data_IF_758162282925
#
_entry.id   IF_758162282925
#
_cell.length_a   1.000
_cell.length_b   1.000
_cell.length_c   1.000
_cell.angle_alpha   90.00
_cell.angle_beta   90.00
_cell.angle_gamma   90.00
#
_symmetry.space_group_name_H-M   'P 1'
#
loop_
_entity.id
_entity.type
_entity.pdbx_description
1 polymer ?
#
# COMPACT_ATOMS: atom_id res chain seq x y z
N UNK A 1 -30.89 1.36 7.15
CA UNK A 1 -29.94 1.55 6.64
C UNK A 1 -28.45 1.42 7.36
N UNK A 2 -28.58 0.13 8.22
CA UNK A 2 -27.51 -0.57 9.11
C UNK A 2 -26.14 -1.18 7.51
N UNK A 3 -27.12 -2.07 6.67
CA UNK A 3 -26.23 -2.79 5.29
C UNK A 3 -25.65 -2.10 4.94
N UNK A 4 -26.03 -0.88 4.59
CA UNK A 4 -24.66 0.14 3.71
C UNK A 4 -23.39 0.50 4.48
N UNK A 5 -23.74 0.31 6.04
CA UNK A 5 -22.21 0.44 6.87
C UNK A 5 -21.53 -0.24 6.98
N UNK A 6 -22.07 -1.73 6.97
CA UNK A 6 -21.42 -2.60 6.79
C UNK A 6 -20.57 -2.87 5.75
N UNK A 7 -21.41 -2.59 4.86
CA UNK A 7 -20.74 -2.95 3.27
C UNK A 7 -19.29 -1.77 3.31
N UNK A 8 -19.73 -0.49 3.70
CA UNK A 8 -18.58 0.79 3.93
C UNK A 8 -17.82 0.43 4.79
N UNK A 9 -18.06 0.16 6.10
CA UNK A 9 -16.70 -0.92 6.56
C UNK A 9 -15.71 -1.93 6.12
N UNK A 10 -16.45 -2.98 5.80
CA UNK A 10 -15.67 -3.98 4.75
C UNK A 10 -14.90 -3.09 3.52
N UNK A 11 -15.70 -2.38 2.53
CA UNK A 11 -14.43 -1.47 1.61
C UNK A 11 -13.29 -0.89 2.77
N UNK A 12 -13.47 0.02 3.43
CA UNK A 12 -12.75 0.70 4.08
C UNK A 12 -11.73 0.01 4.72
N UNK A 13 -12.02 -1.02 5.87
CA UNK A 13 -11.20 -2.48 5.67
C UNK A 13 -10.45 -2.79 4.83
N UNK A 14 -10.93 -3.42 3.85
CA UNK A 14 -10.07 -3.81 2.65
C UNK A 14 -9.21 -2.78 1.63
N UNK A 15 -9.13 -1.91 2.14
CA UNK A 15 -8.62 -0.70 1.63
C UNK A 15 -7.61 -0.12 2.43
N UNK A 16 -7.26 -0.72 3.55
CA UNK A 16 -6.60 -0.11 4.25
C UNK A 16 -5.44 -1.58 4.97
N UNK A 17 -3.88 -0.99 4.49
CA UNK A 17 -2.96 -2.35 5.32
C UNK A 17 -2.56 -1.48 6.70
N UNK A 18 -2.58 -2.03 6.94
CA UNK A 18 -2.16 -1.23 8.88
C UNK A 18 -0.75 -2.28 9.49
N UNK A 19 0.29 -1.68 9.43
CA UNK A 19 1.70 -2.38 9.67
C UNK A 19 1.78 -1.54 11.30
N UNK A 20 2.27 -2.51 12.16
CA UNK A 20 3.00 -2.38 13.64
C UNK A 20 4.12 -2.60 13.76
N UNK A 21 4.77 -2.47 14.44
CA UNK A 21 6.52 -2.61 14.81
C UNK A 21 6.61 -4.44 15.04
N UNK A 22 5.18 -4.85 16.07
CA UNK A 22 5.06 -6.22 16.33
C UNK A 22 4.71 -7.06 14.92
N UNK A 23 3.95 -6.47 13.99
CA UNK A 23 3.26 -7.26 12.61
C UNK A 23 3.89 -6.52 11.35
N UNK A 24 5.51 -6.14 11.35
CA UNK A 24 5.93 -5.14 10.57
C UNK A 24 5.41 -5.39 9.23
N UNK A 25 4.98 -6.65 8.47
CA UNK A 25 4.71 -6.92 7.33
C UNK A 25 3.57 -8.16 7.22
N UNK A 26 2.72 -7.18 6.17
CA UNK A 26 1.29 -7.07 6.10
C UNK A 26 0.71 -7.49 4.54
N UNK A 27 0.81 -8.58 4.28
CA UNK A 27 0.53 -8.77 2.76
C UNK A 27 -1.77 -8.88 2.41
N UNK A 28 -1.90 -8.20 1.76
CA UNK A 28 -3.38 -8.32 1.12
C UNK A 28 -3.50 -8.66 -0.15
N UNK A 29 -4.56 -9.36 -0.42
CA UNK A 29 -5.00 -9.86 -1.86
C UNK A 29 -6.16 -9.31 -2.25
N UNK A 30 -6.52 -8.68 -3.66
CA UNK A 30 -7.41 -7.92 -4.13
C UNK A 30 -7.89 -8.89 -5.31
N UNK A 31 -9.03 -9.28 -5.83
CA UNK A 31 -9.55 -9.76 -7.12
C UNK A 31 -9.53 -8.65 -7.69
N UNK A 32 -8.94 -8.39 -8.85
CA UNK A 32 -9.44 -7.32 -10.18
C UNK A 32 -9.99 -7.98 -11.63
N UNK A 33 -10.25 -7.08 -12.30
CA UNK A 33 -11.34 -7.62 -13.65
C UNK A 33 -9.70 -8.16 -14.35
N UNK A 34 -8.41 -7.58 -13.95
CA UNK A 34 -7.18 -8.37 -15.05
C UNK A 34 -6.16 -9.21 -14.11
N UNK A 35 -7.00 -10.23 -13.06
CA UNK A 35 -6.19 -11.12 -12.00
C UNK A 35 -6.00 -10.82 -10.73
N UNK A 36 -5.50 -11.96 -10.11
CA UNK A 36 -4.92 -11.21 -8.55
C UNK A 36 -4.11 -10.35 -8.40
N UNK A 37 -4.64 -9.37 -7.65
CA UNK A 37 -2.98 -8.46 -7.16
C UNK A 37 -2.81 -8.59 -5.70
N UNK A 38 -1.74 -8.80 -5.13
CA UNK A 38 -0.82 -8.64 -4.00
C UNK A 38 -0.46 -7.40 -3.74
N UNK A 39 -0.57 -6.98 -2.68
CA UNK A 39 -0.09 -6.03 -2.17
C UNK A 39 0.39 -6.50 -0.64
N UNK A 40 2.09 -6.22 -0.11
CA UNK A 40 2.17 -6.60 0.83
C UNK A 40 2.99 -4.62 1.61
N UNK A 41 2.67 -4.76 2.71
CA UNK A 41 3.47 -3.30 3.17
C UNK A 41 4.10 -3.79 3.99
N UNK A 42 5.42 -3.64 4.16
CA UNK A 42 6.36 -3.76 5.36
C UNK A 42 7.08 -2.31 5.92
N UNK A 43 7.03 -2.36 7.63
CA UNK A 43 7.67 -1.40 8.00
C UNK A 43 8.45 -1.99 8.94
N UNK A 44 9.71 -1.55 8.77
CA UNK A 44 10.98 -1.83 9.16
C UNK A 44 11.56 -0.69 9.83
N UNK A 45 11.96 -0.82 11.27
CA UNK A 45 13.30 -0.04 11.69
C UNK A 45 14.11 -0.83 12.16
N UNK A 46 15.24 0.28 11.92
CA UNK A 46 16.85 -0.49 12.09
C UNK A 46 16.86 -0.04 13.14
N UNK A 47 17.77 -0.95 14.34
CA UNK A 47 18.22 -0.65 15.77
C UNK A 47 19.42 -0.33 15.30
N UNK A 48 20.16 -0.42 14.56
CA UNK A 48 22.08 -0.39 14.05
C UNK A 48 22.37 0.79 13.84
N UNK A 49 21.47 1.84 13.13
CA UNK A 49 21.86 2.80 11.79
C UNK A 49 21.29 3.83 13.00
N UNK A 50 21.07 4.40 14.03
CA UNK A 50 19.97 5.62 14.15
C UNK A 50 18.57 5.82 14.31
N UNK A 51 18.09 4.84 14.21
CA UNK A 51 16.48 4.69 14.63
C UNK A 51 15.98 4.77 12.94
N UNK A 52 16.93 4.70 11.96
CA UNK A 52 16.27 4.98 10.62
C UNK A 52 14.92 3.96 10.62
N UNK A 53 14.02 4.60 9.99
CA UNK A 53 12.91 4.00 9.66
C UNK A 53 12.42 3.72 8.22
N UNK A 54 11.56 2.76 7.71
CA UNK A 54 11.30 2.52 6.20
C UNK A 54 10.40 1.89 6.11
N UNK A 55 9.05 2.40 5.20
CA UNK A 55 8.27 2.10 4.42
C UNK A 55 8.48 1.34 3.28
N UNK A 56 8.38 0.21 3.11
CA UNK A 56 8.39 -0.59 1.72
C UNK A 56 6.78 -1.07 1.58
N UNK A 57 6.45 -0.43 0.32
CA UNK A 57 5.42 -1.39 -0.54
C UNK A 57 5.25 -1.70 -1.55
N UNK A 58 5.26 -3.37 -1.66
CA UNK A 58 5.46 -4.07 -2.66
C UNK A 58 4.13 -4.58 -3.45
N UNK A 59 4.00 -4.72 -4.77
CA UNK A 59 2.72 -5.02 -5.51
C UNK A 59 3.44 -6.38 -6.67
N UNK A 60 2.92 -7.13 -6.37
CA UNK A 60 2.97 -8.23 -7.43
C UNK A 60 1.20 -8.28 -8.63
N UNK A 61 1.67 -7.00 -9.49
CA UNK A 61 0.24 -6.81 -10.80
C UNK A 61 0.44 -7.86 -11.47
N UNK A 62 -0.98 -8.28 -11.71
CA UNK A 62 -1.34 -9.10 -12.70
C UNK A 62 -1.20 -8.52 -14.12
N UNK A 63 -1.01 -7.10 -14.81
CA UNK A 63 -0.85 -6.45 -15.69
C UNK A 63 -0.27 -5.15 -15.49
N UNK A 64 0.46 -4.57 -16.62
CA UNK A 64 0.67 -3.61 -16.67
C UNK A 64 0.30 -1.98 -16.21
N UNK A 65 0.82 -1.68 -14.83
CA UNK A 65 0.36 -0.33 -14.31
C UNK A 65 1.75 0.21 -13.45
N UNK A 66 1.39 0.98 -12.04
CA UNK A 66 2.06 1.92 -11.76
C UNK A 66 1.59 2.10 -10.07
N UNK A 67 2.61 1.92 -9.56
CA UNK A 67 2.32 2.21 -7.78
C UNK A 67 2.90 3.15 -7.70
N UNK A 68 1.96 3.97 -6.90
CA UNK A 68 2.65 5.31 -6.27
C UNK A 68 2.48 5.56 -4.24
N UNK A 69 3.29 5.82 -3.69
CA UNK A 69 3.25 5.93 -2.59
C UNK A 69 3.50 7.41 -2.30
N UNK A 70 2.29 8.18 -1.23
CA UNK A 70 2.65 9.97 -0.77
C UNK A 70 2.51 9.71 0.32
N UNK A 71 3.52 10.46 0.64
CA UNK A 71 4.46 11.09 2.18
C UNK A 71 3.67 12.06 1.77
N UNK A 72 4.69 13.17 3.59
CA UNK A 72 4.05 14.34 3.63
C UNK A 72 4.31 14.96 3.18
N UNK A 73 6.19 14.66 2.17
CA UNK A 73 6.99 15.98 1.60
C UNK A 73 7.06 15.14 0.93
N UNK A 74 7.14 13.75 0.22
CA UNK A 74 7.94 13.16 -0.54
C UNK A 74 6.71 11.94 -1.44
N UNK A 75 6.56 11.99 -2.53
CA UNK A 75 6.22 11.00 -3.50
C UNK A 75 7.39 10.41 -4.08
N UNK A 76 6.89 8.77 -4.07
CA UNK A 76 7.80 8.12 -4.68
C UNK A 76 6.73 6.75 -5.52
N UNK A 77 7.09 6.57 -6.95
CA UNK A 77 6.88 5.86 -7.97
C UNK A 77 7.07 5.35 -8.77
N UNK A 78 6.94 3.90 -8.71
CA UNK A 78 6.89 3.08 -9.72
C UNK A 78 6.24 2.29 -10.96
N UNK A 79 6.54 2.54 -12.41
CA UNK A 79 5.79 1.68 -12.95
C UNK A 79 6.53 0.65 -14.10
N UNK A 80 5.76 -0.42 -14.54
CA UNK A 80 5.86 -1.17 -15.36
C UNK A 80 4.83 -1.67 -16.60
N UNK A 81 5.38 -1.92 -17.43
CA UNK A 81 4.46 -1.99 -18.81
C UNK A 81 4.16 -3.35 -18.99
N UNK A 82 4.25 -4.51 -18.24
CA UNK A 82 4.07 -5.90 -18.04
C UNK A 82 3.54 -6.44 -16.51
N UNK A 83 2.83 -7.58 -16.93
CA UNK A 83 2.86 -8.29 -14.94
C UNK A 83 4.21 -8.53 -14.81
N UNK A 84 3.98 -8.72 -13.29
CA UNK A 84 5.00 -8.77 -12.29
C UNK A 84 5.34 -8.23 -11.07
N UNK A 85 7.00 -7.52 -10.32
CA UNK A 85 6.56 -6.99 -9.08
C UNK A 85 7.06 -5.48 -9.33
N UNK A 86 6.26 -4.35 -8.91
CA UNK A 86 6.43 -2.79 -8.46
C UNK A 86 7.13 -3.00 -7.10
N UNK A 87 7.71 -1.87 -6.77
CA UNK A 87 8.15 -1.57 -5.18
C UNK A 87 8.25 -0.11 -5.07
N UNK A 88 8.21 0.17 -4.19
CA UNK A 88 8.00 1.66 -4.09
C UNK A 88 8.66 2.01 -2.00
N UNK A 89 9.34 2.84 -1.27
CA UNK A 89 9.82 2.69 -0.33
C UNK A 89 10.11 4.08 -0.10
N UNK A 90 9.19 4.48 1.29
CA UNK A 90 9.49 5.91 2.19
C UNK A 90 10.64 5.82 3.09
N UNK A 91 11.44 6.64 2.93
CA UNK A 91 12.63 6.53 4.05
C UNK A 91 12.02 7.62 5.72
N UNK A 92 12.16 7.30 6.92
CA UNK A 92 12.09 8.24 7.86
C UNK A 92 10.41 8.50 7.77
N UNK A 93 9.64 7.25 7.70
CA UNK A 93 7.77 7.34 8.22
C UNK A 93 7.84 7.77 9.15
N UNK A 94 6.37 8.68 9.24
CA UNK A 94 6.29 9.16 10.89
C UNK A 94 5.31 7.58 11.57
N UNK A 95 5.20 7.44 12.71
CA UNK A 95 3.97 6.42 13.11
C UNK A 95 3.34 7.15 12.93
N UNK A 96 2.06 6.61 13.38
CA UNK A 96 0.39 6.80 13.36
C UNK A 96 0.19 8.30 12.50
N UNK A 97 0.72 8.08 11.05
CA UNK A 97 0.83 8.85 10.15
C UNK A 97 -0.19 7.34 8.93
N UNK A 98 -0.85 8.00 7.93
CA UNK A 98 -1.59 7.80 6.83
C UNK A 98 -1.04 7.65 5.82
N UNK A 99 -0.68 7.00 4.86
CA UNK A 99 0.43 6.77 3.84
C UNK A 99 -0.57 6.96 2.77
N UNK A 100 -0.78 7.53 1.86
CA UNK A 100 -1.71 7.20 0.37
C UNK A 100 -0.69 6.64 -0.71
N UNK A 101 -1.71 5.11 -1.29
CA UNK A 101 -1.19 4.24 -1.91
C UNK A 101 -1.89 4.08 -3.07
N UNK A 102 -1.36 5.10 -4.31
CA UNK A 102 -2.04 4.64 -5.46
C UNK A 102 -1.69 3.27 -6.07
N UNK A 103 -2.43 2.72 -6.91
CA UNK A 103 -2.10 1.91 -7.66
C UNK A 103 -3.02 1.78 -9.38
N UNK A 104 -2.57 1.90 -9.87
CA UNK A 104 -3.12 2.18 -11.10
C UNK A 104 -2.63 1.19 -12.14
N UNK A 105 -3.66 0.97 -13.16
CA UNK A 105 -3.17 -0.22 -14.31
C UNK A 105 -3.52 0.51 -15.57
N UNK A 106 -2.55 0.10 -16.78
CA UNK A 106 -2.20 1.14 -18.16
C UNK A 106 -3.31 1.14 -18.65
N UNK A 107 -4.24 -0.43 -18.90
CA UNK A 107 -5.08 -0.93 -19.69
C UNK A 107 -6.84 -0.32 -19.30
N UNK A 108 -7.01 0.43 -17.98
CA UNK A 108 -7.99 1.37 -17.77
C UNK A 108 -7.50 2.79 -17.40
N UNK A 109 -8.70 3.39 -18.16
CA UNK A 109 -8.52 4.85 -18.55
C UNK A 109 -9.18 5.30 -16.84
N UNK A 110 -9.25 4.77 -16.09
CA UNK A 110 -10.30 5.07 -14.50
C UNK A 110 -9.30 5.71 -14.04
N UNK A 111 -9.44 5.92 -12.62
CA UNK A 111 -9.05 6.90 -11.19
C UNK A 111 -8.28 5.10 -10.59
N UNK A 112 -7.14 5.59 -10.13
CA UNK A 112 -6.52 4.79 -9.53
C UNK A 112 -7.05 4.12 -8.31
N UNK A 113 -6.78 2.68 -8.42
CA UNK A 113 -7.21 2.31 -6.93
C UNK A 113 -6.28 3.10 -5.39
N UNK A 114 -6.80 3.70 -4.35
CA UNK A 114 -6.59 4.16 -2.94
C UNK A 114 -6.31 3.41 -2.01
N UNK A 115 -5.39 3.32 -1.59
CA UNK A 115 -4.98 2.29 -0.36
C UNK A 115 -4.72 3.29 0.91
N UNK A 116 -5.20 3.46 1.92
CA UNK A 116 -4.14 3.21 2.86
C UNK A 116 -3.54 2.95 3.51
N UNK A 117 -2.07 3.37 4.12
CA UNK A 117 -1.20 2.36 4.51
C UNK A 117 -0.88 3.41 5.97
N UNK A 118 -1.47 2.45 6.51
CA UNK A 118 -1.01 3.37 7.75
C UNK A 118 -0.21 2.50 9.45
N UNK A 119 1.10 3.28 9.92
CA UNK A 119 1.79 2.66 11.25
C UNK A 119 1.41 2.75 12.31
N UNK A 120 0.70 1.87 13.23
CA UNK A 120 -0.06 1.84 14.33
C UNK A 120 1.39 1.76 14.99
N UNK A 121 0.92 2.64 16.30
CA UNK A 121 1.76 1.98 17.34
C UNK A 121 0.85 1.02 18.36
N UNK A 122 1.28 0.07 18.91
CA UNK A 122 0.78 -0.68 19.43
C UNK A 122 0.14 -0.46 21.08
#
# INVERSE_FOLDING_TARGET
>A
MLLSLLAAKDIINSLTIACTPNNPTVPRQWETALGTMVLEAEYRVSETDGGDRCLRVKAIMPAAGKLQLKGTEKVVSQQRTQKGVLEVQLLNPQPDQIYELNVGFHSFSVKPLRFAVCIKQD
#
